data_IF_503310205825
#
_entry.id   IF_503310205825
#
_cell.length_a   1.000
_cell.length_b   1.000
_cell.length_c   1.000
_cell.angle_alpha   90.00
_cell.angle_beta   90.00
_cell.angle_gamma   90.00
#
_symmetry.space_group_name_H-M   'P 1'
#
loop_
_entity.id
_entity.type
_entity.pdbx_description
1 polymer ?
#
# COMPACT_ATOMS: atom_id res chain seq x y z
N UNK A 1 5.62 -15.95 -16.40
CA UNK A 1 6.88 -15.17 -16.98
C UNK A 1 6.08 -13.94 -17.21
N UNK A 2 5.75 -12.98 -16.01
CA UNK A 2 5.57 -11.57 -16.10
C UNK A 2 6.31 -11.29 -16.11
N UNK A 3 6.19 -9.52 -16.85
CA UNK A 3 7.45 -8.55 -16.59
C UNK A 3 7.57 -7.93 -15.39
N UNK A 4 7.11 -8.28 -14.39
CA UNK A 4 7.57 -8.26 -12.64
C UNK A 4 8.78 -8.70 -12.50
N UNK A 5 9.45 -9.85 -13.47
CA UNK A 5 10.36 -10.60 -12.50
C UNK A 5 11.00 -11.12 -13.68
N UNK A 6 11.09 -10.99 -15.04
CA UNK A 6 12.60 -11.56 -16.23
C UNK A 6 13.42 -10.55 -15.96
N UNK A 7 14.18 -10.26 -15.07
CA UNK A 7 15.86 -9.52 -15.18
C UNK A 7 15.84 -8.60 -13.22
N UNK A 8 15.41 -9.05 -12.60
CA UNK A 8 15.36 -8.31 -11.45
C UNK A 8 14.65 -6.32 -11.34
N UNK A 9 14.30 -6.27 -12.11
CA UNK A 9 14.04 -5.26 -11.80
C UNK A 9 12.40 -4.77 -10.93
N UNK A 10 13.20 -4.07 -10.37
CA UNK A 10 12.00 -3.78 -8.69
C UNK A 10 11.53 -2.72 -9.08
N UNK A 11 9.94 -2.31 -9.38
CA UNK A 11 9.30 -1.14 -9.32
C UNK A 11 8.86 -0.54 -8.12
N UNK A 12 9.23 0.48 -7.23
CA UNK A 12 9.00 0.74 -5.45
C UNK A 12 8.05 2.18 -5.67
N UNK A 13 7.08 2.18 -5.46
CA UNK A 13 5.77 3.42 -5.16
C UNK A 13 5.96 3.58 -4.09
N UNK A 14 6.42 4.67 -3.80
CA UNK A 14 6.18 6.01 -2.18
C UNK A 14 4.99 6.84 -2.24
N UNK A 15 4.44 7.35 -1.24
CA UNK A 15 3.91 8.96 -0.90
C UNK A 15 4.97 9.55 -0.21
N UNK A 16 4.83 10.52 -0.42
CA UNK A 16 5.32 11.95 0.81
C UNK A 16 4.19 12.97 0.60
N UNK A 17 3.64 13.56 1.80
CA UNK A 17 2.83 14.52 1.58
C UNK A 17 2.64 15.45 2.70
N UNK A 18 3.92 15.35 3.46
CA UNK A 18 4.67 16.43 4.54
C UNK A 18 5.74 17.60 3.52
N UNK A 19 6.07 18.55 4.74
CA UNK A 19 7.01 19.07 4.14
C UNK A 19 8.62 18.76 3.95
N UNK A 20 9.37 19.01 2.98
CA UNK A 20 10.52 18.56 2.72
C UNK A 20 11.53 18.56 4.18
N UNK A 21 11.18 19.74 5.11
CA UNK A 21 11.93 20.07 6.38
C UNK A 21 11.62 18.69 7.30
N UNK A 22 10.22 17.76 7.37
CA UNK A 22 10.00 16.51 7.91
C UNK A 22 11.05 15.12 7.53
N UNK A 23 11.45 15.35 6.31
CA UNK A 23 12.22 14.31 5.98
C UNK A 23 13.25 13.97 6.07
N UNK A 24 13.31 12.53 7.08
CA UNK A 24 14.72 12.21 8.40
C UNK A 24 15.14 11.11 7.62
N UNK A 25 15.81 11.15 8.94
CA UNK A 25 16.90 9.49 8.96
C UNK A 25 15.59 8.25 8.48
N UNK A 26 14.64 8.35 9.51
CA UNK A 26 13.79 7.03 8.93
C UNK A 26 13.21 7.02 7.73
N UNK A 27 12.74 7.81 6.99
CA UNK A 27 12.50 8.15 5.68
C UNK A 27 13.58 7.70 4.60
N UNK A 28 14.76 8.03 4.77
CA UNK A 28 16.73 8.07 4.56
C UNK A 28 16.42 6.54 4.53
N UNK A 29 16.39 5.46 5.69
CA UNK A 29 16.49 3.99 5.73
C UNK A 29 15.67 3.46 5.26
N UNK A 30 14.65 3.70 4.98
CA UNK A 30 13.38 3.47 4.18
C UNK A 30 13.93 3.17 2.79
N UNK A 31 14.54 3.53 1.50
CA UNK A 31 14.95 4.33 0.55
C UNK A 31 16.51 3.38 0.30
N UNK A 32 17.33 3.65 1.46
CA UNK A 32 18.37 2.35 1.32
C UNK A 32 18.06 1.07 1.90
N UNK A 33 17.06 0.88 2.53
CA UNK A 33 16.25 -0.65 3.01
C UNK A 33 16.43 -1.49 0.85
N UNK A 34 15.17 -0.06 0.36
CA UNK A 34 15.09 -0.41 -0.87
C UNK A 34 16.14 -0.76 -1.88
N UNK A 35 17.28 0.34 -2.17
CA UNK A 35 18.52 0.01 -2.47
C UNK A 35 19.43 -1.12 -2.32
N UNK A 36 19.54 -1.09 -0.52
CA UNK A 36 20.37 -2.24 -0.19
C UNK A 36 19.92 -3.99 -0.77
N UNK A 37 18.45 -3.76 -0.89
CA UNK A 37 18.36 -5.24 -1.26
C UNK A 37 18.18 -5.42 -2.83
N UNK A 38 17.66 -3.80 -3.25
CA UNK A 38 17.02 -3.63 -4.71
C UNK A 38 18.13 -3.10 -5.82
N UNK A 39 19.91 -3.08 -5.77
CA UNK A 39 20.66 -1.72 -5.84
C UNK A 39 19.97 -1.08 -7.29
N UNK A 40 19.22 -2.08 -7.99
CA UNK A 40 18.74 -2.14 -9.85
C UNK A 40 17.32 -1.49 -9.90
N UNK A 41 16.64 -1.20 -8.50
CA UNK A 41 15.30 -0.59 -8.40
C UNK A 41 14.89 0.62 -9.12
N UNK A 42 13.63 0.83 -9.57
CA UNK A 42 12.82 1.88 -9.59
C UNK A 42 12.33 2.19 -8.52
N UNK A 43 12.56 3.54 -7.91
CA UNK A 43 11.62 4.30 -7.30
C UNK A 43 10.63 5.53 -7.39
N UNK A 44 9.95 5.66 -7.82
CA UNK A 44 8.99 6.81 -7.97
C UNK A 44 8.45 7.45 -6.47
N UNK A 45 8.74 8.76 -6.11
CA UNK A 45 8.13 9.14 -4.69
C UNK A 45 7.20 10.16 -5.57
N UNK A 46 5.76 9.74 -5.21
CA UNK A 46 4.54 10.57 -4.91
C UNK A 46 4.99 12.23 -4.39
N UNK A 47 4.92 13.13 -4.44
CA UNK A 47 4.95 14.17 -3.73
C UNK A 47 4.59 15.12 -4.43
N UNK A 48 3.38 16.09 -3.76
CA UNK A 48 3.26 17.39 -4.44
C UNK A 48 4.01 18.45 -3.41
N UNK A 49 4.87 18.05 -2.30
CA UNK A 49 5.57 18.90 -1.50
C UNK A 49 7.31 18.94 -1.84
N UNK A 50 7.61 17.88 -2.20
CA UNK A 50 9.00 17.48 -2.47
C UNK A 50 9.59 18.65 -3.74
N UNK A 51 10.28 19.34 -3.86
CA UNK A 51 10.92 19.71 -5.59
C UNK A 51 11.49 18.34 -6.52
N UNK A 52 11.27 18.05 -7.30
CA UNK A 52 11.65 17.51 -7.97
C UNK A 52 13.29 16.68 -8.03
N UNK A 53 13.85 17.49 -8.08
CA UNK A 53 15.56 17.21 -7.86
C UNK A 53 15.49 17.15 -6.11
N UNK A 54 14.69 17.19 -5.07
CA UNK A 54 14.76 16.71 -3.90
C UNK A 54 15.66 15.39 -3.74
N UNK A 55 15.40 14.52 -4.11
CA UNK A 55 16.92 13.27 -4.07
C UNK A 55 17.97 13.55 -5.55
N UNK A 56 18.29 14.55 -5.48
CA UNK A 56 19.40 14.37 -7.00
C UNK A 56 20.97 14.07 -6.28
N UNK A 57 20.72 13.98 -4.73
CA UNK A 57 22.47 13.38 -4.21
C UNK A 57 22.01 11.71 -4.82
N UNK A 58 20.87 10.43 -4.48
CA UNK A 58 20.74 9.29 -5.27
C UNK A 58 20.69 9.22 -6.48
N UNK A 59 20.54 9.78 -7.08
CA UNK A 59 20.64 10.13 -9.13
C UNK A 59 21.90 10.38 -9.03
N UNK A 60 22.86 11.25 -8.75
CA UNK A 60 24.37 10.89 -8.81
C UNK A 60 25.19 9.91 -8.44
N UNK A 61 24.53 9.40 -7.02
CA UNK A 61 25.03 8.18 -6.99
C UNK A 61 24.58 6.54 -8.28
N UNK A 62 24.00 6.60 -8.85
CA UNK A 62 23.63 6.04 -10.06
C UNK A 62 22.22 5.34 -9.36
N UNK A 63 21.14 5.62 -8.23
CA UNK A 63 20.27 5.30 -8.15
C UNK A 63 18.78 5.90 -8.99
N UNK A 64 18.33 4.69 -9.23
CA UNK A 64 16.88 4.96 -9.89
C UNK A 64 15.62 5.97 -9.04
N UNK A 65 15.89 6.97 -8.81
CA UNK A 65 14.76 7.60 -7.67
C UNK A 65 14.19 8.79 -8.44
N UNK A 66 13.08 9.43 -8.61
CA UNK A 66 12.56 10.33 -8.62
C UNK A 66 11.14 11.10 -7.77
N UNK A 67 10.61 12.17 -7.98
CA UNK A 67 10.17 12.71 -7.50
C UNK A 67 8.95 13.14 -8.54
N UNK A 68 7.84 12.54 -8.62
CA UNK A 68 6.45 12.69 -9.02
C UNK A 68 5.07 13.57 -8.00
N UNK A 69 5.34 14.92 -8.89
CA UNK A 69 4.01 15.62 -9.11
C UNK A 69 2.57 14.49 -9.52
N UNK A 70 1.84 14.33 -8.08
CA UNK A 70 0.27 13.90 -8.78
C UNK A 70 -0.88 14.75 -8.91
N UNK A 71 -2.00 14.78 -9.53
CA UNK A 71 -3.27 15.17 -9.85
C UNK A 71 -4.29 14.19 -8.86
N UNK A 72 -4.56 14.83 -7.52
CA UNK A 72 -4.99 13.48 -6.35
C UNK A 72 -6.74 13.55 -7.21
N UNK A 73 -7.45 14.58 -7.28
CA UNK A 73 -8.77 14.64 -7.78
C UNK A 73 -8.80 14.18 -9.35
N UNK A 74 -7.79 14.07 -10.39
CA UNK A 74 -7.95 13.96 -11.70
C UNK A 74 -7.28 12.57 -11.64
N UNK A 75 -6.85 12.09 -10.70
CA UNK A 75 -6.50 10.48 -10.88
C UNK A 75 -7.49 9.86 -10.48
N UNK A 76 -8.24 9.79 -9.16
CA UNK A 76 -9.53 9.58 -8.52
C UNK A 76 -10.61 9.60 -9.16
N UNK A 77 -10.82 10.40 -9.63
CA UNK A 77 -12.51 10.76 -10.78
C UNK A 77 -12.22 10.06 -11.97
N UNK A 78 -10.99 9.26 -12.39
CA UNK A 78 -11.02 8.16 -13.66
C UNK A 78 -11.74 6.87 -12.92
N UNK A 79 -11.56 6.74 -11.85
CA UNK A 79 -12.39 5.39 -11.34
C UNK A 79 -13.46 5.41 -10.77
N UNK A 80 -14.26 6.58 -10.35
CA UNK A 80 -15.81 6.52 -9.81
C UNK A 80 -16.58 7.60 -10.17
N UNK A 81 -18.09 7.01 -9.98
CA UNK A 81 -19.10 8.04 -10.59
C UNK A 81 -19.08 9.53 -10.75
N UNK A 82 -19.48 10.07 -11.28
CA UNK A 82 -19.30 11.65 -11.18
C UNK A 82 -20.39 12.27 -10.43
N UNK A 83 -21.00 11.34 -9.48
CA UNK A 83 -21.57 11.89 -8.41
C UNK A 83 -21.40 11.76 -7.13
N UNK A 84 -20.41 10.62 -7.24
CA UNK A 84 -19.67 10.38 -6.04
C UNK A 84 -18.87 11.29 -5.14
N UNK A 85 -18.99 12.09 -4.62
CA UNK A 85 -18.22 13.46 -4.16
C UNK A 85 -17.71 12.59 -2.78
N UNK A 86 -16.07 12.41 -3.19
CA UNK A 86 -15.14 12.06 -2.31
C UNK A 86 -14.37 13.01 -1.30
N UNK A 87 -14.27 14.28 -1.98
CA UNK A 87 -13.94 15.84 -1.48
C UNK A 87 -14.65 16.20 -0.53
N UNK A 88 -16.27 15.90 -0.70
CA UNK A 88 -16.83 16.36 0.51
C UNK A 88 -16.30 16.53 1.80
N UNK A 89 -15.88 15.93 2.21
CA UNK A 89 -14.95 15.52 3.76
C UNK A 89 -13.65 15.87 3.65
N UNK A 90 -13.02 17.02 2.65
CA UNK A 90 -11.89 16.86 2.95
C UNK A 90 -11.79 18.24 4.21
N UNK A 91 -12.68 18.83 4.23
CA UNK A 91 -13.12 19.59 5.77
C UNK A 91 -13.36 19.51 6.93
N UNK A 92 -14.45 18.25 6.67
CA UNK A 92 -15.12 17.76 8.01
C UNK A 92 -14.38 16.05 8.64
N UNK A 93 -13.69 15.62 7.94
CA UNK A 93 -13.04 14.21 8.35
C UNK A 93 -12.12 14.45 8.81
N UNK A 94 -11.39 13.76 10.15
CA UNK A 94 -10.32 13.62 10.58
C UNK A 94 -9.43 12.66 9.93
N UNK A 95 -9.86 12.13 9.06
CA UNK A 95 -9.51 10.89 8.18
C UNK A 95 -9.26 10.87 6.79
N UNK A 96 -9.93 11.93 6.41
CA UNK A 96 -9.73 12.30 5.03
C UNK A 96 -8.25 12.16 4.30
N UNK A 97 -7.16 12.52 4.66
CA UNK A 97 -5.86 12.66 4.53
C UNK A 97 -5.44 11.02 4.18
N UNK A 98 -5.89 10.56 5.52
CA UNK A 98 -5.50 8.81 5.75
C UNK A 98 -6.23 8.75 4.24
N UNK A 99 -7.64 8.27 3.90
CA UNK A 99 -8.71 7.45 2.90
C UNK A 99 -7.76 7.79 1.54
N UNK A 100 -7.44 9.19 1.20
CA UNK A 100 -6.52 9.93 0.29
C UNK A 100 -6.09 9.12 -0.16
N UNK A 101 -4.75 8.52 0.80
CA UNK A 101 -3.93 7.98 0.94
C UNK A 101 -3.97 6.69 0.27
N UNK A 102 -4.97 5.74 1.27
CA UNK A 102 -5.82 4.69 0.76
C UNK A 102 -6.35 4.22 -0.73
N UNK A 103 -6.84 5.64 -1.16
CA UNK A 103 -7.28 5.68 -2.71
C UNK A 103 -6.47 5.89 -3.61
N UNK A 104 -5.43 6.39 -3.76
CA UNK A 104 -4.60 6.69 -4.33
C UNK A 104 -3.61 5.64 -4.60
N UNK A 105 -3.00 5.33 -3.57
CA UNK A 105 -2.54 3.71 -3.25
C UNK A 105 -2.64 2.49 -4.39
N UNK A 106 -4.27 2.51 -4.44
CA UNK A 106 -5.10 1.66 -5.09
C UNK A 106 -4.87 1.89 -6.51
N UNK A 107 -5.07 3.10 -6.65
CA UNK A 107 -5.25 4.06 -8.10
C UNK A 107 -3.85 4.06 -8.87
N UNK A 108 -2.59 4.13 -8.06
CA UNK A 108 -1.21 4.18 -8.73
C UNK A 108 -0.93 2.31 -8.65
N UNK A 109 -0.74 1.45 -8.07
CA UNK A 109 -1.24 0.12 -7.98
C UNK A 109 -1.71 -0.37 -9.40
N UNK A 110 -2.95 0.19 -9.30
CA UNK A 110 -3.37 -0.33 -10.95
C UNK A 110 -3.14 0.34 -11.70
N UNK A 111 -2.53 1.35 -11.96
CA UNK A 111 -2.39 1.86 -13.38
C UNK A 111 -0.70 1.61 -13.64
N UNK A 112 -0.09 1.63 -12.84
CA UNK A 112 1.60 1.48 -12.66
C UNK A 112 2.17 0.07 -12.58
N UNK A 113 1.37 -0.51 -11.52
CA UNK A 113 1.66 -2.08 -10.90
C UNK A 113 2.81 -1.65 -10.21
N UNK A 114 4.02 -2.62 -9.94
CA UNK A 114 4.88 -2.76 -8.66
C UNK A 114 4.62 -2.88 -7.66
N UNK A 115 5.72 -2.27 -6.43
CA UNK A 115 5.79 -2.61 -4.74
C UNK A 115 5.20 -1.33 -4.71
N UNK A 116 4.12 -1.19 -4.00
CA UNK A 116 3.85 0.02 -3.17
C UNK A 116 4.15 -0.12 -1.42
N UNK A 117 4.57 0.90 -0.84
CA UNK A 117 5.05 0.78 0.38
C UNK A 117 5.02 1.93 1.32
N UNK A 118 4.31 2.16 2.30
CA UNK A 118 4.74 3.25 3.35
C UNK A 118 6.08 3.84 3.47
N UNK A 119 6.44 5.48 4.09
CA UNK A 119 7.51 5.87 4.00
C UNK A 119 7.92 5.43 6.01
N UNK A 120 7.15 4.94 6.31
CA UNK A 120 7.38 4.17 7.73
C UNK A 120 8.09 2.54 7.59
N UNK A 121 8.35 2.00 5.90
CA UNK A 121 8.07 0.45 6.51
C UNK A 121 9.80 0.11 5.57
N UNK A 122 10.67 -0.22 6.25
CA UNK A 122 11.98 -0.80 6.23
C UNK A 122 11.89 -2.20 5.49
N UNK A 123 12.65 -2.43 4.14
CA UNK A 123 12.48 -3.74 3.71
C UNK A 123 13.43 -4.56 4.54
N UNK A 124 12.67 -5.68 4.82
CA UNK A 124 13.58 -6.31 6.08
C UNK A 124 14.55 -7.75 4.89
N UNK A 125 13.85 -8.02 3.88
CA UNK A 125 14.46 -8.83 3.35
C UNK A 125 14.19 -8.73 1.48
N UNK A 126 15.24 -9.39 1.20
CA UNK A 126 14.86 -9.17 -0.92
C UNK A 126 13.48 -9.47 -0.93
N UNK A 127 13.06 -8.89 -2.39
CA UNK A 127 11.24 -9.08 -3.16
C UNK A 127 11.19 -10.38 -4.39
N UNK A 128 12.87 -10.84 -4.35
CA UNK A 128 12.39 -11.49 -5.82
C UNK A 128 11.69 -13.09 -5.56
N UNK A 129 11.88 -13.64 -4.68
CA UNK A 129 11.27 -14.92 -4.35
C UNK A 129 9.48 -14.98 -3.62
N UNK A 130 8.98 -13.49 -4.02
CA UNK A 130 7.48 -13.18 -3.31
C UNK A 130 6.74 -13.45 -4.40
N UNK A 131 5.52 -13.83 -4.83
CA UNK A 131 4.37 -14.24 -5.71
C UNK A 131 4.28 -12.61 -6.03
N UNK A 132 3.62 -12.58 -7.42
CA UNK A 132 3.65 -11.64 -8.55
C UNK A 132 2.51 -10.58 -7.61
N UNK A 133 1.27 -10.90 -6.97
CA UNK A 133 0.22 -10.10 -6.73
C UNK A 133 0.26 -11.10 -4.70
N UNK A 134 0.62 -9.83 -4.25
CA UNK A 134 0.15 -9.76 -2.76
C UNK A 134 0.25 -8.31 -1.82
N UNK A 135 0.01 -8.95 -0.65
CA UNK A 135 -0.07 -8.14 0.15
C UNK A 135 0.39 -8.69 1.64
N UNK A 136 0.41 -7.58 2.61
CA UNK A 136 0.91 -8.55 3.71
C UNK A 136 -0.16 -7.71 5.22
N UNK A 137 -0.46 -8.94 5.76
CA UNK A 137 -1.06 -8.91 7.25
C UNK A 137 -0.84 -8.59 7.81
N UNK A 138 -1.55 -7.37 9.10
CA UNK A 138 -1.31 -6.38 9.82
C UNK A 138 -1.06 -6.83 11.10
N UNK A 139 -0.87 -8.11 11.46
CA UNK A 139 -0.92 -9.10 12.56
C UNK A 139 -0.69 -10.12 12.69
N UNK A 140 0.25 -10.88 13.05
CA UNK A 140 0.56 -12.47 13.15
C UNK A 140 0.64 -13.23 14.38
N UNK A 141 0.80 -14.03 14.52
CA UNK A 141 1.01 -14.61 16.46
C UNK A 141 1.76 -14.19 17.19
N UNK A 142 3.21 -14.25 16.53
CA UNK A 142 3.88 -13.46 17.08
C UNK A 142 3.81 -11.61 17.75
N UNK A 143 2.64 -11.54 16.96
CA UNK A 143 2.82 -9.79 16.95
C UNK A 143 1.19 -9.62 17.13
N UNK A 144 0.33 -10.37 17.48
CA UNK A 144 -1.00 -10.20 17.83
C UNK A 144 -1.48 -8.70 17.85
N UNK A 145 -3.19 -8.20 17.32
CA UNK A 145 -3.21 -7.24 18.01
C UNK A 145 -3.63 -6.56 19.12
N UNK A 146 -3.56 -5.27 19.57
CA UNK A 146 -3.80 -4.87 20.97
C UNK A 146 -5.15 -5.13 21.03
N UNK A 147 -5.69 -5.33 22.62
CA UNK A 147 -7.21 -5.77 22.54
C UNK A 147 -8.17 -4.49 22.77
N UNK A 148 -7.17 -3.23 22.47
CA UNK A 148 -8.20 -2.05 22.54
C UNK A 148 -8.05 -1.50 20.81
N UNK A 149 -8.00 -2.14 19.91
CA UNK A 149 -7.77 -2.34 18.61
C UNK A 149 -8.85 -2.82 18.00
N UNK A 150 -9.62 -2.55 16.67
CA UNK A 150 -10.42 -2.99 16.20
C UNK A 150 -10.55 -4.15 15.31
N UNK A 151 -9.40 -4.85 15.20
CA UNK A 151 -8.97 -5.83 14.72
C UNK A 151 -8.84 -7.16 15.39
N UNK A 152 -8.93 -7.01 16.71
CA UNK A 152 -8.75 -7.93 17.96
C UNK A 152 -10.11 -8.59 17.75
N UNK A 153 -11.48 -7.95 18.05
CA UNK A 153 -12.62 -8.83 17.36
C UNK A 153 -12.02 -10.26 16.51
N UNK A 154 -11.40 -9.40 15.12
CA UNK A 154 -11.47 -10.22 14.00
C UNK A 154 -10.39 -11.05 13.87
N UNK A 155 -9.13 -11.22 15.04
CA UNK A 155 -8.33 -11.99 14.92
C UNK A 155 -8.26 -13.39 15.84
N UNK A 156 -8.05 -13.50 15.11
CA UNK A 156 -7.71 -15.53 16.16
C UNK A 156 -6.53 -15.94 15.39
N UNK A 157 -5.16 -16.19 16.07
CA UNK A 157 -3.77 -16.58 15.71
C UNK A 157 -3.81 -17.68 15.11
N UNK A 158 -4.56 -18.91 15.31
CA UNK A 158 -4.94 -20.50 14.58
C UNK A 158 -5.56 -20.43 13.18
N UNK A 159 -6.51 -19.13 13.12
CA UNK A 159 -7.19 -19.30 12.27
C UNK A 159 -6.90 -18.39 10.73
N UNK A 160 -6.27 -18.43 10.16
CA UNK A 160 -5.27 -17.17 9.06
C UNK A 160 -6.97 -16.22 8.12
N UNK A 161 -8.26 -17.14 8.00
CA UNK A 161 -9.19 -16.82 7.47
C UNK A 161 -9.78 -15.61 8.30
N UNK A 162 -9.17 -14.96 9.44
CA UNK A 162 -9.33 -13.90 10.36
C UNK A 162 -8.44 -12.79 10.31
N UNK A 163 -6.93 -12.95 9.74
CA UNK A 163 -6.32 -12.34 9.80
C UNK A 163 -6.71 -10.99 8.79
N UNK A 164 -6.43 -9.52 9.46
CA UNK A 164 -6.79 -8.59 9.09
C UNK A 164 -5.19 -7.65 8.34
N UNK A 165 -6.09 -7.42 6.65
CA UNK A 165 -4.67 -7.04 6.19
C UNK A 165 -4.42 -5.77 6.32
N UNK A 166 -3.33 -5.15 6.07
CA UNK A 166 -3.09 -3.49 5.52
C UNK A 166 -2.14 -3.19 4.39
N UNK A 167 -2.88 -1.74 3.98
CA UNK A 167 -2.35 -1.18 2.95
C UNK A 167 -1.11 -1.01 2.82
N UNK A 168 -0.36 -1.48 3.64
CA UNK A 168 0.93 -0.11 4.14
C UNK A 168 2.28 -0.73 3.29
N UNK A 169 2.14 -2.19 2.90
CA UNK A 169 3.13 -3.11 1.65
C UNK A 169 2.08 -3.86 1.07
N UNK A 170 2.34 -3.70 -0.36
CA UNK A 170 1.52 -4.47 -1.31
C UNK A 170 2.68 -4.88 -2.85
N UNK A 171 2.11 -5.74 -3.44
CA UNK A 171 2.93 -5.81 -5.23
C UNK A 171 1.78 -6.35 -5.72
N UNK A 172 1.52 -5.69 -7.02
CA UNK A 172 0.77 -6.40 -7.88
C UNK A 172 0.97 -5.81 -9.55
N UNK A 173 0.80 -6.83 -10.42
CA UNK A 173 0.79 -6.56 -11.98
C UNK A 173 0.09 -5.03 -12.05
N UNK A 174 0.70 -4.30 -13.33
CA UNK A 174 -0.37 -3.49 -13.88
C UNK A 174 -1.70 -3.93 -14.02
N UNK A 175 -2.91 -3.03 -13.72
CA UNK A 175 -4.35 -3.54 -14.20
C UNK A 175 -4.48 -4.30 -13.36
N UNK A 176 -3.87 -4.80 -12.09
CA UNK A 176 -4.60 -6.46 -11.58
C UNK A 176 -6.17 -5.95 -11.73
N UNK A 177 -7.15 -7.03 -11.55
CA UNK A 177 -8.28 -7.03 -11.07
C UNK A 177 -8.84 -6.73 -9.92
N UNK A 178 -7.94 -7.29 -8.90
CA UNK A 178 -8.15 -7.35 -7.17
C UNK A 178 -8.41 -5.52 -7.16
N UNK A 179 -6.95 -4.94 -7.64
CA UNK A 179 -7.12 -3.47 -7.59
C UNK A 179 -7.56 -2.88 -8.08
N UNK A 180 -8.30 -3.01 -9.05
CA UNK A 180 -9.51 -2.56 -10.11
C UNK A 180 -10.71 -2.99 -8.51
N UNK A 181 -10.77 -4.05 -8.55
CA UNK A 181 -12.14 -4.11 -7.75
C UNK A 181 -12.03 -3.15 -6.23
N UNK A 182 -10.70 -3.00 -5.78
CA UNK A 182 -10.38 -2.15 -4.89
C UNK A 182 -10.94 -0.96 -4.99
N UNK A 183 -10.11 -0.39 -5.88
CA UNK A 183 -10.61 0.94 -6.38
C UNK A 183 -12.17 1.43 -6.43
N UNK A 184 -12.52 0.51 -7.39
CA UNK A 184 -14.06 0.60 -7.95
C UNK A 184 -15.07 0.77 -6.80
N UNK A 185 -15.08 0.05 -5.57
CA UNK A 185 -15.83 -0.35 -4.75
C UNK A 185 -15.42 0.94 -3.34
N UNK A 186 -14.38 1.33 -3.42
CA UNK A 186 -14.60 2.77 -2.37
C UNK A 186 -15.65 3.64 -2.03
N UNK A 187 -16.64 4.02 -3.73
CA UNK A 187 -17.81 4.47 -3.05
C UNK A 187 -18.59 3.41 -2.33
N UNK A 188 -18.87 2.45 -2.35
CA UNK A 188 -19.81 1.69 -1.51
C UNK A 188 -19.52 1.64 -0.09
N UNK A 189 -17.96 1.38 0.22
CA UNK A 189 -17.77 0.97 1.48
C UNK A 189 -17.18 2.27 2.24
N UNK A 190 -17.15 3.68 1.69
CA UNK A 190 -16.52 4.82 2.27
C UNK A 190 -17.14 5.28 3.25
N UNK A 191 -16.42 5.50 4.63
CA UNK A 191 -16.72 5.85 5.63
C UNK A 191 -16.08 7.12 6.19
N UNK A 192 -16.46 8.38 5.66
CA UNK A 192 -15.62 9.90 6.53
C UNK A 192 -15.13 9.66 7.72
N UNK A 193 -16.28 8.85 8.65
CA UNK A 193 -15.53 8.93 9.92
C UNK A 193 -14.96 7.34 10.59
N UNK A 194 -14.87 7.08 9.94
CA UNK A 194 -13.96 5.56 10.00
C UNK A 194 -12.62 5.50 9.54
N UNK A 195 -11.43 5.66 10.36
CA UNK A 195 -10.17 5.60 9.32
C UNK A 195 -10.08 4.21 8.86
N UNK A 196 -10.09 2.96 9.04
CA UNK A 196 -9.85 2.21 8.28
C UNK A 196 -10.93 1.70 7.22
N UNK A 197 -11.82 2.49 6.75
CA UNK A 197 -12.91 2.33 6.07
C UNK A 197 -12.72 1.41 4.45
N UNK A 198 -11.71 2.06 4.05
CA UNK A 198 -11.29 2.24 2.90
C UNK A 198 -9.82 1.28 2.89
N UNK A 199 -9.32 1.85 3.59
CA UNK A 199 -7.61 0.60 4.15
C UNK A 199 -7.90 -0.71 4.90
N UNK A 200 -7.34 -0.73 5.59
CA UNK A 200 -7.27 -2.44 6.21
C UNK A 200 -8.91 -3.08 6.32
N UNK A 201 -9.75 -2.82 6.48
CA UNK A 201 -10.77 -3.19 6.53
C UNK A 201 -11.45 -3.53 5.34
N UNK A 202 -11.32 -2.57 4.37
CA UNK A 202 -11.83 -3.04 2.70
C UNK A 202 -10.76 -3.96 2.29
N UNK A 203 -9.66 -3.71 2.12
CA UNK A 203 -8.85 -5.30 1.67
C UNK A 203 -9.08 -6.57 2.34
N UNK A 204 -9.43 -6.11 3.60
CA UNK A 204 -9.51 -7.56 4.14
C UNK A 204 -10.96 -8.51 4.03
N UNK A 205 -12.17 -7.59 3.64
CA UNK A 205 -13.42 -7.85 3.36
C UNK A 205 -13.29 -8.25 2.20
N UNK A 206 -12.73 -7.88 0.96
CA UNK A 206 -12.41 -8.09 -0.52
C UNK A 206 -12.15 -9.67 -0.21
N UNK A 207 -10.91 -9.89 0.81
CA UNK A 207 -10.28 -11.19 0.60
C UNK A 207 -10.48 -12.45 1.51
N UNK A 208 -11.84 -12.13 2.46
CA UNK A 208 -12.17 -12.72 3.09
C UNK A 208 -13.52 -12.94 3.47
N UNK A 209 -14.44 -13.61 3.26
CA UNK A 209 -15.82 -14.10 3.82
C UNK A 209 -15.80 -14.24 5.18
N UNK A 210 -15.48 -13.27 6.35
CA UNK A 210 -15.72 -13.25 7.67
C UNK A 210 -16.60 -13.50 7.89
N UNK A 211 -18.04 -13.85 7.51
CA UNK A 211 -19.16 -14.86 8.08
C UNK A 211 -18.67 -16.72 8.01
N UNK A 212 -18.63 -16.65 6.90
CA UNK A 212 -17.90 -17.75 6.85
C UNK A 212 -16.87 -18.68 6.84
N UNK A 213 -15.44 -17.33 7.46
CA UNK A 213 -14.38 -17.93 7.98
C UNK A 213 -13.63 -18.07 6.64
N UNK A 214 -13.39 -17.71 5.67
CA UNK A 214 -12.71 -18.14 4.30
C UNK A 214 -12.57 -17.06 3.57
N UNK A 215 -11.60 -17.61 2.66
CA UNK A 215 -11.00 -17.00 1.11
C UNK A 215 -11.89 -16.81 0.94
N UNK A 216 -12.30 -15.65 -0.43
CA UNK A 216 -13.16 -15.28 -1.30
C UNK A 216 -12.43 -16.53 -2.38
N UNK A 217 -13.21 -17.17 -3.18
CA UNK A 217 -12.92 -17.64 -4.32
C UNK A 217 -12.01 -16.81 -5.42
N UNK A 218 -13.06 -15.96 -5.92
CA UNK A 218 -12.20 -15.16 -6.73
C UNK A 218 -10.43 -14.62 -6.76
N UNK A 219 -10.51 -14.26 -5.71
CA UNK A 219 -8.92 -13.50 -5.08
C UNK A 219 -8.02 -14.62 -4.31
N UNK A 220 -8.29 -16.23 -4.64
CA UNK A 220 -6.94 -17.13 -3.79
C UNK A 220 -6.02 -16.92 -4.48
N UNK A 221 -5.53 -16.14 -5.63
CA UNK A 221 -4.55 -16.17 -6.51
C UNK A 221 -3.61 -14.84 -5.74
N UNK A 222 -3.96 -13.96 -4.89
CA UNK A 222 -3.91 -13.15 -4.17
C UNK A 222 -3.28 -13.42 -3.24
N UNK A 223 -1.90 -13.76 -2.63
CA UNK A 223 -1.03 -14.24 -1.81
C UNK A 223 -1.12 -13.18 -0.40
N UNK A 224 -1.66 -13.50 0.80
CA UNK A 224 -1.53 -12.79 1.87
C UNK A 224 -0.15 -13.37 2.58
N UNK A 225 1.08 -12.58 2.97
CA UNK A 225 1.98 -12.76 3.45
C UNK A 225 1.79 -12.12 4.65
N UNK A 226 2.92 -12.80 5.83
CA UNK A 226 3.59 -12.28 6.95
C UNK A 226 4.18 -10.92 6.61
N UNK A 227 4.14 -10.18 7.09
CA UNK A 227 4.73 -9.28 7.57
C UNK A 227 6.04 -9.33 7.69
N UNK A 228 6.68 -9.96 8.05
CA UNK A 228 7.99 -10.61 8.54
C UNK A 228 8.46 -11.07 7.31
N UNK A 229 7.54 -11.60 6.34
CA UNK A 229 8.33 -12.36 4.93
C UNK A 229 8.89 -10.26 4.34
N UNK A 230 8.70 -9.46 5.03
CA UNK A 230 9.04 -8.33 3.83
C UNK A 230 9.64 -6.92 4.61
N UNK A 231 9.11 -6.70 6.04
CA UNK A 231 9.31 -6.01 7.00
C UNK A 231 9.71 -6.06 8.26
N UNK A 232 10.87 -5.83 9.25
CA UNK A 232 11.13 -6.46 9.99
C UNK A 232 9.68 -6.77 11.62
N UNK A 233 8.84 -5.94 11.54
CA UNK A 233 7.88 -5.75 12.83
C UNK A 233 6.49 -5.54 12.07
N UNK A 234 5.54 -6.11 12.33
CA UNK A 234 3.73 -5.57 12.30
C UNK A 234 3.56 -4.50 13.05
N UNK A 235 2.76 -3.67 12.41
CA UNK A 235 2.67 -2.60 13.32
C UNK A 235 1.82 -2.55 14.17
#
# INVERSE_FOLDING_TARGET
>A
LSEASVGGHVRVLLFWTTSPESFGAQESSVLESIFYHHPQAEVAVFSNTLPTDFFASFALAGYALSVEPYDLRGTLAKHWPADFDFFSAEKSSDFFYSHATDALRFALLYERGGVYMDFDVVLANPLDNLPERWLAFQYSKEHPPKRTNWAARLFDPEDTSTWVVNGAMMAFPPRDPFMARALETVPEVWDPEVWYSIGPQHLTNLLLDRVNARRVPEWEGVAILPMEAVAPVPW
#
